data_IF_872185898709
#
_entry.id   IF_872185898709
#
_cell.length_a   1.000
_cell.length_b   1.000
_cell.length_c   1.000
_cell.angle_alpha   90.00
_cell.angle_beta   90.00
_cell.angle_gamma   90.00
#
_symmetry.space_group_name_H-M   'P 1'
#
loop_
_entity.id
_entity.type
_entity.pdbx_description
1 polymer ?
#
# COMPACT_ATOMS: atom_id res chain seq x y z
N UNK A 1 25.57 24.63 24.28
CA UNK A 1 24.19 24.38 23.46
C UNK A 1 24.87 22.31 22.76
N UNK A 2 24.10 21.36 23.09
CA UNK A 2 24.48 20.52 22.52
C UNK A 2 23.54 20.53 21.24
N UNK A 3 24.14 20.37 20.00
CA UNK A 3 23.13 20.52 18.54
C UNK A 3 22.75 18.91 19.12
N UNK A 4 21.36 18.98 19.27
CA UNK A 4 20.12 18.16 19.46
C UNK A 4 20.67 17.26 17.56
N UNK A 5 21.08 16.17 17.69
CA UNK A 5 20.78 15.75 16.45
C UNK A 5 20.21 14.86 16.37
N UNK A 6 19.69 15.20 15.39
CA UNK A 6 18.40 14.96 14.47
C UNK A 6 18.07 13.22 14.31
N UNK A 7 17.41 12.35 14.95
CA UNK A 7 17.78 11.03 15.09
C UNK A 7 16.52 10.41 14.00
N UNK A 8 15.86 10.96 13.15
CA UNK A 8 14.52 10.94 12.84
C UNK A 8 14.24 12.07 11.57
N UNK A 9 13.91 11.82 10.06
CA UNK A 9 13.76 12.30 9.34
C UNK A 9 12.18 12.53 9.24
N UNK A 10 11.95 13.94 9.81
CA UNK A 10 10.69 14.67 10.00
C UNK A 10 9.26 14.53 8.94
N UNK A 11 10.53 14.20 7.49
CA UNK A 11 9.73 14.53 6.31
C UNK A 11 10.46 13.81 4.64
N UNK A 12 9.91 13.29 3.98
CA UNK A 12 10.68 12.66 2.83
C UNK A 12 9.90 13.35 1.73
N UNK A 13 9.59 15.22 1.77
CA UNK A 13 8.60 15.62 0.98
C UNK A 13 9.40 16.01 -0.41
N UNK A 14 11.03 15.87 -0.31
CA UNK A 14 12.04 16.10 -1.41
C UNK A 14 12.00 15.04 -2.26
N UNK A 15 11.69 13.62 -1.89
CA UNK A 15 11.98 12.68 -2.88
C UNK A 15 10.18 12.85 -3.55
N UNK A 16 9.10 13.48 -3.74
CA UNK A 16 8.07 13.59 -4.46
C UNK A 16 7.96 14.60 -5.10
N UNK A 17 7.54 14.96 -6.41
CA UNK A 17 7.00 16.24 -6.83
C UNK A 17 5.49 16.24 -6.80
N UNK A 18 5.45 17.63 -5.39
CA UNK A 18 3.88 18.09 -5.42
C UNK A 18 3.38 18.83 -5.72
N UNK A 19 1.89 18.40 -6.44
CA UNK A 19 0.75 19.24 -6.95
C UNK A 19 1.52 19.52 -8.23
N UNK A 20 2.27 18.46 -9.54
CA UNK A 20 2.46 19.10 -10.44
C UNK A 20 1.24 19.33 -11.57
N UNK A 21 1.38 20.83 -12.21
CA UNK A 21 0.75 21.21 -12.96
C UNK A 21 -0.20 20.07 -14.21
N UNK A 22 -1.36 19.51 -14.10
CA UNK A 22 -1.83 19.18 -15.50
C UNK A 22 -3.33 19.43 -15.53
N UNK A 23 -3.44 19.90 -16.47
CA UNK A 23 -5.20 20.04 -16.99
C UNK A 23 -5.61 19.44 -17.25
N UNK A 24 -5.49 17.94 -17.34
CA UNK A 24 -5.83 17.01 -18.35
C UNK A 24 -6.73 15.80 -17.44
N UNK A 25 -7.65 15.13 -17.75
CA UNK A 25 -8.45 13.97 -16.98
C UNK A 25 -8.02 12.95 -17.45
N UNK A 26 -7.49 11.94 -16.95
CA UNK A 26 -6.91 10.61 -17.21
C UNK A 26 -7.98 9.83 -16.59
N UNK A 27 -8.35 8.48 -17.78
CA UNK A 27 -9.11 7.35 -17.39
C UNK A 27 -8.77 6.74 -16.18
N UNK A 28 -9.65 6.38 -15.58
CA UNK A 28 -9.64 5.35 -14.58
C UNK A 28 -9.98 3.67 -14.75
N UNK A 29 -9.30 2.62 -15.08
CA UNK A 29 -10.02 1.58 -15.64
C UNK A 29 -10.62 0.67 -14.08
N UNK A 30 -9.84 0.83 -13.21
CA UNK A 30 -10.46 -0.10 -11.86
C UNK A 30 -9.98 0.56 -10.91
N UNK A 31 -10.59 0.83 -9.51
CA UNK A 31 -10.64 1.54 -8.56
C UNK A 31 -10.46 -0.43 -7.32
N UNK A 32 -9.12 -0.12 -6.53
CA UNK A 32 -9.50 -2.01 -6.14
C UNK A 32 -8.93 -1.45 -4.32
N UNK A 33 -10.27 -1.60 -3.66
CA UNK A 33 -10.54 -1.51 -2.69
C UNK A 33 -10.19 -3.02 -1.18
N UNK A 34 -9.66 -3.17 -0.93
CA UNK A 34 -9.17 -3.59 0.20
C UNK A 34 -9.73 -3.88 1.62
N UNK A 35 -11.08 -4.26 1.97
CA UNK A 35 -11.23 -4.13 2.78
C UNK A 35 -11.76 -5.92 4.09
N UNK A 36 -11.67 -4.99 5.25
CA UNK A 36 -11.99 -6.13 5.97
C UNK A 36 -13.08 -5.51 6.87
N UNK A 37 -13.60 -4.34 6.83
CA UNK A 37 -14.69 -3.60 7.31
C UNK A 37 -15.80 -3.79 7.23
N UNK A 38 -17.18 -3.87 7.94
CA UNK A 38 -18.70 -4.14 7.00
C UNK A 38 -19.04 -3.61 5.65
N UNK A 39 -19.46 -4.15 4.93
CA UNK A 39 -18.94 -3.67 3.09
C UNK A 39 -19.90 -2.19 3.42
N UNK A 40 -20.62 -1.59 4.25
CA UNK A 40 -21.78 -0.42 4.37
C UNK A 40 -19.84 0.81 4.47
N UNK A 41 -18.96 0.30 4.63
CA UNK A 41 -18.00 1.27 4.48
C UNK A 41 -17.59 1.61 3.10
N UNK A 42 -17.92 0.76 2.00
CA UNK A 42 -17.41 0.79 0.92
C UNK A 42 -18.70 1.93 -0.29
N UNK A 43 -19.41 2.31 0.67
CA UNK A 43 -20.66 3.28 0.03
C UNK A 43 -19.51 4.82 -1.12
N UNK A 44 -18.53 4.95 -0.23
CA UNK A 44 -17.67 6.12 -0.90
C UNK A 44 -17.26 5.76 -2.25
N UNK A 45 -16.33 4.59 -1.87
CA UNK A 45 -15.84 3.74 -3.30
C UNK A 45 -16.68 3.72 -4.04
N UNK A 46 -17.87 3.16 -4.22
CA UNK A 46 -19.03 2.99 -4.88
C UNK A 46 -19.21 4.61 -5.57
N UNK A 47 -19.79 5.46 -4.87
CA UNK A 47 -19.63 6.32 -5.67
C UNK A 47 -19.02 6.94 -6.60
N UNK A 48 -17.41 7.07 -5.80
CA UNK A 48 -16.25 7.33 -6.79
C UNK A 48 -16.36 6.21 -7.99
N UNK A 49 -16.22 5.10 -7.98
CA UNK A 49 -16.43 4.26 -9.63
C UNK A 49 -17.57 4.62 -10.20
N UNK A 50 -18.62 5.30 -9.63
CA UNK A 50 -19.69 5.38 -10.59
C UNK A 50 -19.37 6.96 -11.65
N UNK A 51 -18.93 8.06 -10.25
CA UNK A 51 -18.58 9.18 -11.13
C UNK A 51 -17.28 8.81 -11.88
N UNK A 52 -16.64 7.94 -11.85
CA UNK A 52 -15.60 8.05 -12.65
C UNK A 52 -15.33 6.89 -13.68
N UNK A 53 -16.79 6.10 -14.10
CA UNK A 53 -17.77 5.31 -14.93
C UNK A 53 -16.39 3.85 -14.64
N UNK A 54 -15.63 4.09 -14.14
CA UNK A 54 -14.77 2.86 -13.72
C UNK A 54 -15.39 1.28 -12.91
N UNK A 55 -14.73 0.57 -13.35
CA UNK A 55 -14.64 -0.94 -12.47
C UNK A 55 -14.55 -0.48 -10.83
N UNK A 56 -15.40 -1.15 -10.55
CA UNK A 56 -15.33 -1.05 -8.70
C UNK A 56 -14.71 -2.46 -7.88
N UNK A 57 -13.56 -2.75 -7.63
CA UNK A 57 -12.97 -4.46 -7.36
C UNK A 57 -12.98 -3.91 -5.57
N UNK A 58 -13.72 -4.83 -5.41
CA UNK A 58 -13.84 -4.92 -3.53
C UNK A 58 -13.47 -6.29 -2.90
N UNK A 59 -11.89 -6.69 -2.51
CA UNK A 59 -11.35 -7.65 -1.79
C UNK A 59 -11.71 -8.11 -0.36
N UNK A 60 -12.46 -8.55 -0.22
CA UNK A 60 -13.17 -9.28 1.09
C UNK A 60 -12.28 -9.79 2.06
N UNK A 61 -12.36 -9.68 3.34
CA UNK A 61 -11.69 -10.75 4.30
C UNK A 61 -12.65 -10.44 5.93
N UNK A 62 -12.41 -11.31 6.75
CA UNK A 62 -12.27 -11.26 8.13
C UNK A 62 -14.50 -10.99 8.63
N UNK A 63 -14.14 -10.13 8.49
CA UNK A 63 -15.74 -9.18 8.99
C UNK A 63 -16.52 -8.73 7.77
N UNK A 64 -15.74 -8.81 6.94
CA UNK A 64 -16.29 -7.78 5.47
C UNK A 64 -16.56 -9.64 4.48
N UNK A 65 -18.31 -9.51 3.86
CA UNK A 65 -18.24 -9.99 3.16
C UNK A 65 -19.15 -10.01 1.81
N UNK A 66 -17.68 -10.81 0.58
CA UNK A 66 -18.18 -10.23 -0.84
C UNK A 66 -19.25 -10.49 -1.50
N UNK A 67 -20.18 -11.51 -1.05
CA UNK A 67 -21.88 -11.70 -1.42
C UNK A 67 -22.95 -10.43 -1.40
N UNK A 68 -22.25 -9.90 -0.54
CA UNK A 68 -23.09 -8.24 0.33
C UNK A 68 -23.03 -6.95 -0.97
N UNK A 69 -22.30 -6.90 -1.89
CA UNK A 69 -21.80 -6.21 -2.60
C UNK A 69 -22.94 -5.68 -3.84
N UNK A 70 -23.26 -6.94 -4.54
CA UNK A 70 -24.47 -6.92 -5.63
C UNK A 70 -25.63 -6.10 -4.84
N UNK A 71 -25.95 -6.04 -3.66
CA UNK A 71 -26.84 -5.16 -2.75
C UNK A 71 -26.80 -3.95 -2.83
N UNK A 72 -25.28 -3.68 -2.73
CA UNK A 72 -24.79 -2.01 -2.11
C UNK A 72 -24.90 -1.20 -3.49
N UNK A 73 -24.08 -1.92 -4.30
CA UNK A 73 -24.04 -0.99 -5.61
C UNK A 73 -24.95 -0.49 -6.87
N UNK A 74 -25.14 0.38 -6.70
CA UNK A 74 -26.30 0.76 -8.15
C UNK A 74 -26.17 -0.23 -9.35
N UNK A 75 -27.95 0.19 -9.93
CA UNK A 75 -27.62 -0.80 -11.12
C UNK A 75 -26.95 0.38 -11.84
N UNK A 76 -25.85 -0.59 -13.18
CA UNK A 76 -25.43 0.31 -14.02
C UNK A 76 -23.50 0.20 -13.88
N UNK A 77 -23.58 0.52 -12.60
CA UNK A 77 -22.26 0.50 -11.56
C UNK A 77 -21.33 -1.02 -12.24
N UNK A 78 -20.15 -1.04 -12.75
CA UNK A 78 -19.49 -1.95 -13.26
C UNK A 78 -18.88 -2.70 -11.73
N UNK A 79 -18.61 -3.54 -11.14
CA UNK A 79 -18.41 -4.34 -9.90
C UNK A 79 -17.70 -5.75 -10.17
N UNK A 80 -16.47 -5.90 -9.43
CA UNK A 80 -15.95 -7.13 -9.10
C UNK A 80 -15.59 -7.42 -7.81
N UNK A 81 -16.50 -8.36 -7.26
CA UNK A 81 -16.00 -8.38 -5.33
C UNK A 81 -15.68 -10.01 -5.61
N UNK A 82 -14.35 -9.91 -4.46
CA UNK A 82 -13.98 -11.27 -4.42
C UNK A 82 -13.72 -11.86 -2.64
N UNK A 83 -13.98 -12.93 -2.55
CA UNK A 83 -14.02 -12.85 -1.12
C UNK A 83 -12.88 -14.25 -0.92
N UNK A 84 -11.83 -13.45 -0.22
CA UNK A 84 -10.26 -13.96 0.35
C UNK A 84 -10.19 -14.65 1.80
N UNK A 85 -10.57 -15.93 1.75
CA UNK A 85 -10.51 -16.58 2.90
C UNK A 85 -9.40 -17.07 3.56
N UNK A 86 -8.58 -17.49 2.54
CA UNK A 86 -6.98 -17.69 2.80
C UNK A 86 -6.05 -16.69 1.69
N UNK A 87 -4.97 -15.65 1.83
CA UNK A 87 -4.25 -14.99 1.33
C UNK A 87 -3.04 -16.07 0.24
N UNK A 88 -2.99 -17.51 1.24
CA UNK A 88 -2.17 -18.50 0.86
C UNK A 88 -2.10 -19.29 -0.71
N UNK A 89 -3.81 -19.14 -0.51
CA UNK A 89 -4.54 -19.66 -1.83
C UNK A 89 -4.45 -19.04 -2.80
N UNK A 90 -4.01 -17.96 -2.99
CA UNK A 90 -4.19 -16.81 -3.98
C UNK A 90 -3.20 -17.60 -5.01
N UNK A 91 -3.55 -17.39 -6.38
CA UNK A 91 -2.44 -17.79 -7.46
C UNK A 91 -1.43 -16.59 -8.11
N UNK A 92 -1.05 -16.75 -6.65
CA UNK A 92 0.60 -15.92 -6.72
C UNK A 92 2.17 -16.31 -6.09
N UNK A 93 2.96 -15.71 -6.34
CA UNK A 93 4.05 -16.60 -6.27
C UNK A 93 4.10 -16.65 -4.46
N UNK A 94 5.20 -17.63 -4.05
CA UNK A 94 5.04 -17.72 -2.68
C UNK A 94 6.49 -16.97 -2.96
N UNK A 95 6.51 -16.10 -2.13
CA UNK A 95 7.90 -15.09 -1.58
C UNK A 95 8.18 -15.05 -0.63
N UNK A 96 10.26 -14.96 -0.86
CA UNK A 96 10.93 -15.56 -0.07
C UNK A 96 10.95 -14.13 0.98
N UNK A 97 10.86 -13.24 1.01
CA UNK A 97 10.34 -12.12 2.36
C UNK A 97 9.15 -12.19 2.90
N UNK A 98 8.22 -13.26 2.72
CA UNK A 98 7.48 -13.93 3.59
C UNK A 98 8.18 -15.62 4.43
N UNK A 99 8.56 -15.82 3.56
CA UNK A 99 9.22 -16.84 3.90
C UNK A 99 10.38 -17.01 4.88
N UNK A 100 10.93 -15.88 4.85
CA UNK A 100 12.18 -15.55 5.65
C UNK A 100 11.45 -14.80 7.13
N UNK A 101 10.36 -14.26 7.26
CA UNK A 101 9.65 -13.63 8.21
C UNK A 101 8.85 -15.15 8.72
N UNK A 102 8.48 -16.00 8.05
CA UNK A 102 7.70 -16.83 8.91
C UNK A 102 8.26 -17.86 9.71
N UNK A 103 7.47 -17.96 11.09
CA UNK A 103 7.74 -18.23 12.28
C UNK A 103 8.72 -17.21 12.69
N UNK A 104 8.95 -16.29 12.81
CA UNK A 104 9.63 -15.84 13.79
C UNK A 104 8.51 -14.49 14.05
N UNK A 105 9.07 -13.31 15.22
CA UNK A 105 7.92 -12.63 15.31
C UNK A 105 7.66 -11.71 15.09
N UNK A 106 8.25 -11.19 13.60
CA UNK A 106 8.03 -10.47 12.36
C UNK A 106 6.72 -10.91 11.43
N UNK A 107 6.37 -12.21 11.65
CA UNK A 107 5.28 -12.37 10.84
C UNK A 107 4.02 -11.85 11.25
N UNK A 108 3.27 -10.73 9.96
CA UNK A 108 2.42 -10.51 10.05
C UNK A 108 0.83 -11.10 9.84
N UNK A 109 0.23 -11.11 10.23
CA UNK A 109 -1.49 -11.99 10.00
C UNK A 109 -2.51 -11.09 9.22
N UNK A 110 -1.89 -10.06 8.72
CA UNK A 110 -2.43 -8.85 7.98
C UNK A 110 -2.27 -9.78 6.48
N UNK A 111 -3.55 -8.98 5.73
CA UNK A 111 -3.82 -9.69 3.86
C UNK A 111 -3.69 -8.43 3.73
N UNK A 112 -3.45 -7.29 3.64
CA UNK A 112 -3.60 -6.05 2.83
C UNK A 112 -2.83 -6.13 1.72
N UNK A 113 -1.26 -6.96 1.56
CA UNK A 113 -0.29 -6.63 0.72
C UNK A 113 -0.86 -7.67 -0.04
N UNK A 114 -1.39 -9.01 0.43
CA UNK A 114 -1.61 -9.89 -0.86
C UNK A 114 -3.13 -9.43 -1.55
N UNK A 115 -3.94 -8.77 -1.12
CA UNK A 115 -5.05 -7.75 -1.54
C UNK A 115 -4.45 -6.94 -2.60
N UNK A 116 -3.77 -6.30 -2.33
CA UNK A 116 -2.86 -5.24 -3.21
C UNK A 116 -2.30 -5.87 -4.59
N UNK A 117 -1.79 -6.84 -4.14
CA UNK A 117 -1.42 -7.98 -5.24
C UNK A 117 -1.87 -8.68 -6.04
N UNK A 118 -3.15 -8.66 -5.29
CA UNK A 118 -4.19 -9.83 -6.04
C UNK A 118 -5.12 -8.34 -7.23
N UNK A 119 -5.15 -7.21 -7.07
CA UNK A 119 -4.96 -6.12 -7.52
C UNK A 119 -4.44 -5.76 -9.06
N UNK A 120 -3.43 -6.10 -8.88
CA UNK A 120 -2.19 -5.68 -9.25
C UNK A 120 -2.59 -6.91 -10.59
N UNK A 121 -2.42 -8.27 -9.93
CA UNK A 121 -3.02 -9.68 -11.15
C UNK A 121 -3.65 -9.40 -11.79
N UNK A 122 -5.53 -8.94 -11.14
CA UNK A 122 -6.42 -8.26 -11.90
C UNK A 122 -6.08 -7.43 -13.16
N UNK A 123 -5.21 -6.42 -13.03
CA UNK A 123 -5.26 -5.37 -13.82
C UNK A 123 -4.60 -6.28 -15.05
N UNK A 124 -3.71 -6.96 -14.59
CA UNK A 124 -2.67 -7.59 -16.39
C UNK A 124 -3.57 -8.77 -16.79
N UNK A 125 -4.62 -9.44 -15.88
CA UNK A 125 -5.81 -10.77 -16.18
C UNK A 125 -6.96 -9.88 -17.35
N UNK A 126 -7.01 -8.34 -16.93
CA UNK A 126 -7.88 -7.86 -17.81
C UNK A 126 -7.45 -6.80 -18.17
N UNK A 127 -6.38 -6.48 -18.57
CA UNK A 127 -6.06 -5.32 -19.73
C UNK A 127 -5.88 -4.34 -19.07
N UNK A 128 -6.25 -3.87 -17.71
CA UNK A 128 -6.18 -2.52 -17.24
C UNK A 128 -4.54 -1.52 -17.31
N UNK A 129 -4.84 -0.52 -17.32
CA UNK A 129 -3.16 0.11 -17.64
C UNK A 129 -3.06 0.53 -16.19
N UNK A 130 -4.47 1.22 -15.73
CA UNK A 130 -4.46 2.50 -14.75
C UNK A 130 -5.44 2.78 -13.98
N UNK A 131 -5.03 1.62 -12.85
CA UNK A 131 -5.59 1.70 -11.76
C UNK A 131 -5.39 2.21 -9.94
N UNK A 132 -6.25 2.52 -9.37
CA UNK A 132 -6.33 2.89 -8.11
C UNK A 132 -5.76 2.31 -7.30
N UNK A 133 -5.59 1.93 -6.07
CA UNK A 133 -5.59 1.93 -4.58
C UNK A 133 -6.15 2.83 -3.97
N UNK A 134 -7.42 2.00 -2.65
CA UNK A 134 -8.10 2.83 -2.21
C UNK A 134 -8.36 2.07 -0.98
N UNK A 135 -8.51 2.53 0.54
CA UNK A 135 -8.34 1.69 1.23
C UNK A 135 -10.19 2.25 2.14
N UNK A 136 -10.48 1.15 2.45
CA UNK A 136 -12.00 1.51 3.02
C UNK A 136 -12.55 2.44 4.34
N UNK A 137 -11.32 2.87 4.18
CA UNK A 137 -11.47 4.29 5.76
C UNK A 137 -11.27 5.62 5.15
N UNK A 138 -10.46 5.59 3.94
CA UNK A 138 -9.90 6.79 3.19
C UNK A 138 -11.24 7.19 2.59
N UNK A 139 -11.44 8.44 2.65
CA UNK A 139 -12.46 9.88 1.73
C UNK A 139 -11.40 10.73 0.48
N UNK A 140 -12.07 10.41 -0.63
CA UNK A 140 -11.40 11.58 -1.73
C UNK A 140 -12.00 12.64 -1.33
N UNK A 141 -11.75 14.04 -1.65
CA UNK A 141 -12.53 15.25 -2.12
C UNK A 141 -13.45 15.13 -3.18
N UNK A 142 -13.04 14.72 -4.15
CA UNK A 142 -13.78 14.59 -5.33
C UNK A 142 -12.91 13.60 -6.38
N UNK A 143 -13.87 13.17 -7.40
CA UNK A 143 -13.67 12.25 -8.15
C UNK A 143 -12.23 12.51 -9.46
N UNK A 144 -12.71 14.35 -9.28
CA UNK A 144 -12.01 14.67 -10.35
C UNK A 144 -10.27 14.69 -9.81
N UNK A 145 -9.84 14.82 -8.91
CA UNK A 145 -8.76 14.19 -8.16
C UNK A 145 -8.29 12.81 -8.36
N UNK A 146 -9.01 12.31 -8.52
CA UNK A 146 -8.55 10.71 -8.88
C UNK A 146 -8.35 11.00 -10.29
N UNK A 147 -9.13 11.32 -10.94
CA UNK A 147 -8.76 11.39 -12.56
C UNK A 147 -7.65 12.33 -12.98
N UNK A 148 -7.05 12.95 -12.07
CA UNK A 148 -6.04 14.46 -12.40
C UNK A 148 -4.30 13.01 -11.96
N UNK A 149 -4.73 12.48 -10.72
CA UNK A 149 -3.81 11.59 -10.46
C UNK A 149 -3.47 10.13 -11.58
N UNK A 150 -4.68 9.95 -12.21
CA UNK A 150 -4.38 8.86 -13.37
C UNK A 150 -4.15 9.54 -14.91
N UNK A 151 -4.28 11.04 -14.81
CA UNK A 151 -3.74 11.49 -16.02
C UNK A 151 -2.03 11.59 -15.65
N UNK A 152 -2.08 12.27 -14.68
CA UNK A 152 -0.13 12.36 -14.26
C UNK A 152 0.44 11.11 -14.41
N UNK A 153 0.00 9.72 -14.53
CA UNK A 153 0.58 8.56 -14.60
C UNK A 153 1.07 8.84 -16.31
N UNK A 154 1.21 9.71 -17.06
CA UNK A 154 1.77 9.20 -18.09
C UNK A 154 3.56 10.11 -18.42
N UNK A 155 3.12 10.81 -17.11
CA UNK A 155 5.17 11.15 -16.91
C UNK A 155 5.21 10.52 -15.17
N UNK A 156 4.54 9.99 -14.56
CA UNK A 156 5.27 9.29 -12.98
C UNK A 156 4.97 7.99 -13.15
N UNK A 157 5.53 7.29 -12.55
CA UNK A 157 5.12 5.48 -12.23
C UNK A 157 4.15 5.60 -11.53
N UNK A 158 3.98 6.22 -10.32
CA UNK A 158 2.49 6.49 -9.20
C UNK A 158 2.57 7.77 -8.84
N UNK A 159 0.98 7.87 -8.57
CA UNK A 159 0.57 9.58 -7.99
C UNK A 159 0.09 9.10 -6.60
N UNK A 160 0.81 9.59 -5.63
CA UNK A 160 -0.18 9.46 -4.47
C UNK A 160 -1.04 10.32 -4.02
N UNK A 161 -1.97 10.65 -3.06
CA UNK A 161 -2.89 11.71 -2.61
C UNK A 161 -2.46 12.31 -1.41
N UNK A 162 -2.71 13.40 -1.43
CA UNK A 162 -2.58 13.98 0.34
C UNK A 162 -3.25 13.49 0.99
N UNK A 163 -2.63 12.87 2.67
CA UNK A 163 -3.95 12.35 3.21
C UNK A 163 -3.54 13.44 4.72
N UNK A 164 -4.97 14.63 4.01
CA UNK A 164 -5.20 15.41 5.18
C UNK A 164 -6.15 14.57 6.62
N UNK A 165 -6.84 15.36 7.20
CA UNK A 165 -7.22 14.79 8.39
C UNK A 165 -6.63 14.57 9.22
N UNK A 166 -6.75 13.26 9.63
CA UNK A 166 -5.61 12.09 10.64
C UNK A 166 -4.92 11.56 9.41
N UNK A 167 -3.28 11.50 10.42
CA UNK A 167 -2.20 11.63 9.53
C UNK A 167 -2.17 9.93 9.64
N UNK A 168 -1.12 9.47 8.23
CA UNK A 168 -1.41 7.88 7.88
C UNK A 168 0.38 7.96 8.57
N UNK A 169 0.77 7.58 9.84
CA UNK A 169 1.57 7.33 10.21
C UNK A 169 2.09 5.59 11.58
N UNK A 170 3.18 5.17 11.65
CA UNK A 170 3.23 4.95 12.20
C UNK A 170 2.86 5.02 14.13
N UNK A 171 2.22 4.19 14.84
CA UNK A 171 2.17 4.34 15.94
C UNK A 171 3.03 5.17 16.81
N UNK A 172 4.46 4.98 16.19
CA UNK A 172 5.69 5.42 17.17
C UNK A 172 5.67 7.19 16.42
N UNK A 173 5.19 7.29 15.34
CA UNK A 173 5.41 8.76 14.61
C UNK A 173 4.30 9.53 15.09
N UNK A 174 3.12 8.70 15.73
CA UNK A 174 1.68 9.17 16.00
C UNK A 174 2.32 9.91 17.63
N UNK A 175 2.89 8.85 18.30
CA UNK A 175 3.46 9.27 19.64
C UNK A 175 4.27 10.72 19.43
N UNK A 176 5.11 10.80 18.49
CA UNK A 176 6.21 11.80 18.29
C UNK A 176 5.60 13.01 18.22
N UNK A 177 4.14 12.82 17.42
CA UNK A 177 3.42 14.30 17.09
C UNK A 177 2.78 14.30 18.55
N UNK A 178 1.92 13.49 18.42
CA UNK A 178 0.99 13.93 20.15
C UNK A 178 2.68 14.56 21.39
N UNK A 179 3.63 13.83 21.38
CA UNK A 179 4.86 14.75 22.14
C UNK A 179 5.28 15.82 21.57
N UNK A 180 5.02 16.69 20.55
CA UNK A 180 4.86 17.69 20.09
C UNK A 180 6.28 17.89 18.98
N UNK A 181 6.44 16.82 18.36
CA UNK A 181 7.59 16.38 17.19
C UNK A 181 6.78 16.74 15.96
N UNK A 182 7.56 16.85 14.66
CA UNK A 182 7.15 16.87 13.68
C UNK A 182 7.50 16.34 12.77
N UNK A 183 6.01 15.53 12.44
CA UNK A 183 6.30 14.58 11.00
C UNK A 183 4.91 14.77 10.47
N UNK A 184 5.56 14.60 8.78
CA UNK A 184 4.63 14.76 7.67
C UNK A 184 4.90 13.10 7.44
N UNK A 185 3.14 13.29 6.21
CA UNK A 185 2.91 11.81 5.85
C UNK A 185 3.97 11.70 4.33
N UNK A 186 3.87 10.52 4.14
CA UNK A 186 4.40 10.46 2.65
C UNK A 186 3.45 9.95 2.00
N UNK A 187 3.93 9.35 0.48
CA UNK A 187 2.77 8.74 -0.19
C UNK A 187 2.48 7.68 0.39
N UNK A 188 1.21 7.23 0.19
CA UNK A 188 0.06 5.89 1.17
C UNK A 188 -0.52 5.36 0.37
N UNK A 189 -0.17 4.06 0.27
CA UNK A 189 -0.90 2.61 -0.62
C UNK A 189 -2.74 3.46 -0.04
N UNK A 190 -2.60 3.77 0.73
CA UNK A 190 -4.64 4.20 1.32
C UNK A 190 -5.46 5.06 -0.01
N UNK A 191 -4.48 5.81 -0.90
CA UNK A 191 -5.04 6.46 -2.04
C UNK A 191 -3.32 6.42 -2.83
N UNK A 192 -3.25 5.68 -4.16
CA UNK A 192 -2.72 5.22 -4.70
C UNK A 192 -2.90 5.04 -6.06
N UNK A 193 -2.51 5.81 -7.17
CA UNK A 193 -2.40 5.72 -8.64
C UNK A 193 -1.21 5.41 -9.16
N UNK A 194 -1.27 3.52 -10.15
CA UNK A 194 -0.74 2.61 -10.69
C UNK A 194 -0.69 2.78 -12.10
N UNK A 195 0.42 2.76 -12.85
CA UNK A 195 0.37 2.63 -13.95
C UNK A 195 0.64 0.97 -13.77
N UNK A 196 0.06 -0.29 -14.61
CA UNK A 196 0.15 -1.29 -14.11
C UNK A 196 1.05 -2.55 -15.45
N UNK A 197 1.23 -1.85 -16.45
CA UNK A 197 1.96 -2.21 -17.44
C UNK A 197 3.93 -1.72 -17.62
N UNK A 198 4.12 -0.71 -16.59
CA UNK A 198 5.49 -0.23 -16.59
C UNK A 198 6.28 -0.47 -15.26
N UNK A 199 6.67 -1.33 -15.84
CA UNK A 199 8.39 -1.72 -14.25
C UNK A 199 7.14 -2.53 -13.59
N UNK A 200 6.48 -3.34 -13.62
CA UNK A 200 6.21 -4.08 -12.33
C UNK A 200 6.71 -4.09 -11.51
N UNK A 201 6.08 -4.18 -9.80
CA UNK A 201 6.17 -4.03 -8.80
C UNK A 201 5.05 -4.84 -8.12
N UNK A 202 5.63 -5.21 -6.35
CA UNK A 202 4.61 -5.95 -5.53
C UNK A 202 4.85 -5.31 -4.31
N UNK A 203 3.60 -5.42 -3.52
CA UNK A 203 3.47 -5.32 -2.31
C UNK A 203 3.76 -6.07 -1.32
N UNK A 204 5.20 -6.39 -0.44
CA UNK A 204 5.59 -7.77 0.53
C UNK A 204 4.90 -7.61 1.78
N UNK A 205 4.55 -8.72 2.04
CA UNK A 205 3.95 -8.51 3.69
C UNK A 205 4.95 -7.96 5.05
N UNK A 206 4.79 -6.71 4.91
CA UNK A 206 5.36 -5.84 5.84
C UNK A 206 4.80 -4.82 5.68
N UNK A 207 4.78 -3.84 7.28
CA UNK A 207 4.10 -2.15 7.06
C UNK A 207 5.09 -1.50 5.86
N UNK A 208 4.07 -0.95 5.41
CA UNK A 208 4.51 0.30 4.77
C UNK A 208 5.43 -0.61 3.66
N UNK A 209 4.05 -1.44 3.16
CA UNK A 209 4.22 -2.22 2.06
C UNK A 209 4.58 -1.38 0.48
N UNK A 210 3.92 -0.07 0.57
CA UNK A 210 3.76 0.62 -0.53
C UNK A 210 4.94 1.01 -0.32
N UNK A 211 5.80 1.63 0.73
CA UNK A 211 6.97 1.90 0.25
C UNK A 211 7.62 1.32 -0.54
N UNK A 212 7.74 0.19 -0.23
CA UNK A 212 8.44 -0.81 -0.94
C UNK A 212 8.12 -1.11 -2.28
N UNK A 213 6.82 -1.00 -2.62
CA UNK A 213 6.39 -0.85 -3.94
C UNK A 213 6.79 0.03 -5.17
N UNK A 214 7.13 0.95 -4.05
CA UNK A 214 7.72 2.78 -4.89
C UNK A 214 9.42 3.02 -4.81
N UNK A 215 9.93 2.04 -4.91
CA UNK A 215 11.08 1.47 -5.46
C UNK A 215 11.05 0.93 -6.48
N UNK A 216 12.47 1.15 -7.30
CA UNK A 216 12.90 -0.07 -8.07
C UNK A 216 14.71 -1.04 -7.97
N UNK A 217 15.23 -1.03 -9.11
CA UNK A 217 16.09 -1.84 -8.25
C UNK A 217 17.33 -1.26 -7.19
N UNK A 218 17.18 0.18 -7.61
CA UNK A 218 18.28 1.12 -6.70
C UNK A 218 17.99 2.39 -6.69
N UNK A 219 17.01 2.57 -7.09
CA UNK A 219 16.54 4.55 -6.18
C UNK A 219 14.88 4.41 -6.12
N UNK A 220 14.49 5.53 -5.91
CA UNK A 220 12.60 5.68 -6.40
C UNK A 220 12.28 5.72 -7.04
N UNK A 221 11.13 5.11 -7.51
CA UNK A 221 10.54 5.32 -8.73
C UNK A 221 10.04 7.34 -9.21
N UNK A 222 9.87 7.40 -9.82
CA UNK A 222 9.16 8.84 -10.25
C UNK A 222 7.74 9.07 -9.78
N UNK A 223 7.85 9.84 -8.59
CA UNK A 223 6.40 9.93 -7.57
C UNK A 223 5.39 11.34 -7.59
N UNK A 224 4.96 11.13 -7.76
CA UNK A 224 3.84 12.62 -7.50
C UNK A 224 3.00 13.10 -6.50
N UNK A 225 2.41 13.82 -5.79
CA UNK A 225 1.24 13.83 -4.81
C UNK A 225 0.92 14.75 -5.64
N UNK A 226 -0.79 14.45 -5.93
CA UNK A 226 -1.96 15.25 -6.15
C UNK A 226 -3.47 15.24 -5.40
N UNK A 227 -3.95 16.36 -5.38
CA UNK A 227 -5.02 16.30 -4.83
C UNK A 227 -5.10 16.17 -3.32
N UNK A 228 -6.78 15.96 -2.67
CA UNK A 228 -6.87 15.67 -0.63
C UNK A 228 -7.47 14.64 -0.87
N UNK A 229 -7.13 13.70 -0.01
CA UNK A 229 -8.12 12.55 0.89
C UNK A 229 -8.42 12.80 1.98
N UNK A 230 -9.08 11.64 2.50
CA UNK A 230 -9.21 12.16 4.38
C UNK A 230 -9.33 10.60 5.03
N UNK A 231 -8.57 10.49 5.74
CA UNK A 231 -8.48 9.77 6.48
C UNK A 231 -9.56 9.59 7.47
N UNK A 232 -10.63 8.27 7.78
CA UNK A 232 -11.21 8.28 8.87
C UNK A 232 -10.55 8.00 10.11
N UNK A 233 -10.62 9.18 11.32
CA UNK A 233 -10.28 8.95 12.35
C UNK A 233 -10.33 7.76 13.34
N UNK A 234 -9.04 7.04 14.05
CA UNK A 234 -9.07 6.29 14.73
C UNK A 234 -8.04 6.39 15.76
N UNK A 235 -8.25 5.28 16.41
CA UNK A 235 -7.35 5.39 17.56
C UNK A 235 -5.58 4.92 17.17
N UNK A 236 -4.70 4.36 17.35
CA UNK A 236 -3.56 4.50 17.21
C UNK A 236 -3.00 3.47 18.35
N UNK A 237 -3.47 3.93 19.20
CA UNK A 237 -2.60 3.27 20.74
C UNK A 237 -3.91 2.23 20.97
N UNK A 238 -4.85 1.70 20.09
CA UNK A 238 -5.90 1.38 20.51
C UNK A 238 -5.48 -0.65 21.26
N UNK A 239 -4.33 -0.70 20.42
CA UNK A 239 -3.74 -1.87 20.72
C UNK A 239 -2.40 -1.79 20.96
N UNK A 240 -1.60 -2.06 21.91
CA UNK A 240 0.19 -2.29 21.56
C UNK A 240 0.54 -3.15 20.87
N UNK A 241 -0.05 -4.35 20.69
CA UNK A 241 0.44 -5.13 19.48
C UNK A 241 0.34 -4.67 18.04
N UNK A 242 0.06 -3.60 17.84
CA UNK A 242 -0.23 -2.98 16.35
C UNK A 242 1.21 -2.12 16.24
N UNK A 243 1.39 -1.39 17.28
CA UNK A 243 3.22 -0.78 17.51
C UNK A 243 4.13 -1.79 17.33
N UNK A 244 3.88 -3.21 17.91
CA UNK A 244 4.77 -4.29 17.56
C UNK A 244 4.98 -4.81 16.14
N UNK A 245 3.78 -4.82 15.30
CA UNK A 245 3.61 -5.49 14.14
C UNK A 245 4.36 -3.93 12.96
N UNK A 246 4.24 -3.10 13.26
CA UNK A 246 4.51 -2.43 12.46
C UNK A 246 6.02 -1.82 12.62
N UNK A 247 6.72 -1.90 13.77
CA UNK A 247 8.20 -1.21 13.99
C UNK A 247 8.84 -2.15 12.81
N UNK A 248 9.36 -3.19 12.53
CA UNK A 248 9.86 -3.95 11.45
C UNK A 248 9.85 -3.30 10.05
N UNK A 249 8.88 -2.95 9.47
CA UNK A 249 8.32 -2.51 8.11
C UNK A 249 9.06 -1.06 8.06
N UNK A 250 8.37 -0.23 9.49
CA UNK A 250 8.90 1.06 9.59
C UNK A 250 10.37 1.37 9.43
N UNK A 251 11.03 0.81 10.07
CA UNK A 251 12.48 0.74 10.44
C UNK A 251 12.78 0.69 8.88
N UNK A 252 12.15 -1.10 8.39
CA UNK A 252 12.59 -1.17 6.57
C UNK A 252 12.59 0.44 6.59
N UNK A 253 11.76 1.15 6.12
CA UNK A 253 11.18 1.69 5.14
C UNK A 253 11.87 3.43 5.37
N UNK A 254 12.04 3.64 6.59
CA UNK A 254 12.87 4.90 7.29
C UNK A 254 14.48 4.63 6.75
N UNK A 255 14.83 3.60 7.33
CA UNK A 255 16.03 3.02 6.96
C UNK A 255 16.60 3.64 5.41
N UNK A 256 15.76 3.04 4.63
CA UNK A 256 15.82 2.90 3.24
C UNK A 256 15.35 4.40 2.59
N UNK A 257 14.93 4.63 2.91
CA UNK A 257 14.35 6.08 2.61
C UNK A 257 15.43 7.41 3.12
N UNK A 258 15.64 7.20 4.29
CA UNK A 258 16.75 7.95 4.87
C UNK A 258 18.18 8.27 3.48
N UNK A 259 18.70 7.29 3.28
CA UNK A 259 19.40 7.26 2.36
C UNK A 259 19.51 7.91 0.90
N UNK A 260 17.82 7.62 0.87
CA UNK A 260 17.45 7.67 -0.76
C UNK A 260 17.19 9.70 -0.23
N UNK A 261 16.68 10.01 1.01
CA UNK A 261 16.95 11.83 1.12
C UNK A 261 18.52 11.93 1.31
N UNK A 262 19.10 11.49 1.69
CA UNK A 262 20.87 11.54 1.50
C UNK A 262 21.45 12.13 0.12
N UNK A 263 20.14 11.83 -1.47
CA UNK A 263 20.97 11.52 -2.40
C UNK A 263 21.42 10.12 -3.08
N UNK A 264 21.48 9.03 -1.82
CA UNK A 264 22.55 8.49 -2.13
C UNK A 264 21.49 7.14 -2.74
N UNK A 265 21.63 5.79 -3.46
CA UNK A 265 20.92 4.75 -3.80
C UNK A 265 20.63 4.06 -2.54
N UNK A 266 19.32 3.38 -2.43
CA UNK A 266 19.33 2.56 -1.48
C UNK A 266 20.33 1.35 -1.31
N UNK A 267 21.31 0.95 -2.16
CA UNK A 267 22.35 0.22 -2.24
C UNK A 267 23.06 -0.15 -0.78
N UNK A 268 23.29 1.01 -0.45
CA UNK A 268 24.09 1.12 0.95
C UNK A 268 23.46 0.68 2.06
N UNK A 269 21.84 0.54 1.91
CA UNK A 269 21.07 -0.68 2.93
C UNK A 269 21.64 -2.10 2.90
N UNK A 270 22.12 -2.83 2.00
CA UNK A 270 22.33 -4.46 1.61
C UNK A 270 23.22 -4.22 2.26
N UNK A 271 24.74 -3.15 3.45
CA UNK A 271 25.62 -3.08 4.13
C UNK A 271 25.12 -3.55 5.65
N UNK A 272 25.51 -4.53 6.70
CA UNK A 272 24.72 -4.90 7.99
C UNK A 272 25.19 -3.27 8.50
N UNK A 273 26.86 -3.01 8.07
CA UNK A 273 26.88 -1.85 9.11
C UNK A 273 26.64 -0.42 8.81
N UNK A 274 25.66 -0.03 7.43
CA UNK A 274 24.47 0.85 7.53
C UNK A 274 23.35 0.29 8.93
N UNK A 275 22.97 -0.82 8.75
CA UNK A 275 21.94 -0.47 9.68
C UNK A 275 22.45 -0.82 10.67
N UNK A 276 23.51 -1.10 11.30
CA UNK A 276 24.12 -0.85 13.13
C UNK A 276 23.38 0.63 13.25
N UNK A 277 24.10 1.24 12.63
CA UNK A 277 23.94 2.66 12.65
C UNK A 277 22.44 3.36 12.54
N UNK A 278 21.46 2.48 11.25
CA UNK A 278 20.32 2.96 11.55
C UNK A 278 19.45 2.85 12.36
N UNK A 279 19.73 1.23 13.19
CA UNK A 279 18.93 1.20 13.91
C UNK A 279 19.18 1.36 15.41
N UNK A 280 20.66 2.17 15.74
CA UNK A 280 21.54 2.99 16.94
C UNK A 280 20.42 4.48 16.77
N UNK A 281 20.47 5.07 15.59
CA UNK A 281 19.43 5.96 15.66
C UNK A 281 18.20 5.81 16.21
N UNK A 282 16.90 4.71 15.28
CA UNK A 282 15.86 3.96 15.53
C UNK A 282 15.74 4.25 16.87
N UNK A 283 16.66 3.31 17.63
CA UNK A 283 16.77 3.31 19.04
C UNK A 283 16.65 4.38 19.97
N UNK A 284 17.92 5.65 19.62
CA UNK A 284 17.44 6.62 20.04
C UNK A 284 16.48 7.52 19.79
N UNK A 285 16.21 7.66 18.69
CA UNK A 285 14.46 8.16 18.22
C UNK A 285 13.40 8.00 19.14
N UNK A 286 13.02 6.20 19.33
CA UNK A 286 12.06 5.75 20.11
C UNK A 286 11.86 6.41 21.83
N UNK A 287 13.49 5.81 22.12
CA UNK A 287 13.84 6.40 23.43
C UNK A 287 13.22 8.12 23.57
N UNK A 288 13.23 9.29 23.15
CA UNK A 288 13.47 10.24 23.02
C UNK A 288 11.91 10.09 22.96
N UNK A 289 11.39 9.69 21.88
CA UNK A 289 9.70 9.93 22.08
C UNK A 289 8.96 9.46 23.23
N UNK A 290 9.56 8.55 23.95
CA UNK A 290 9.38 7.98 25.07
C UNK A 290 9.25 8.81 26.50
N UNK A 291 10.46 9.36 26.14
CA UNK A 291 10.87 10.44 27.11
C UNK A 291 10.30 11.32 27.12
N UNK A 292 9.53 12.24 25.95
CA UNK A 292 8.86 12.92 25.83
C UNK A 292 7.48 13.10 26.12
N UNK A 293 6.86 11.86 25.71
CA UNK A 293 5.47 11.32 25.74
C UNK A 293 5.62 11.26 27.62
N UNK A 294 6.22 10.56 28.53
CA UNK A 294 6.39 10.87 29.77
C UNK A 294 6.14 12.41 30.60
N UNK A 295 6.92 13.07 29.81
CA UNK A 295 7.37 14.43 30.13
C UNK A 295 5.80 14.78 30.28
N UNK A 296 5.46 15.14 28.58
CA UNK A 296 4.46 16.39 28.22
C UNK A 296 2.82 15.21 28.72
N UNK A 297 2.78 14.07 28.57
CA UNK A 297 1.33 13.40 28.62
C UNK A 297 1.55 12.30 29.79
N UNK A 298 2.00 12.30 31.09
CA UNK A 298 2.14 12.20 32.40
C UNK A 298 1.17 11.10 32.52
N UNK A 299 1.10 9.42 32.48
CA UNK A 299 0.14 9.07 32.79
C UNK A 299 -1.14 8.09 31.70
N UNK A 300 -0.48 8.32 30.77
CA UNK A 300 -0.84 8.11 29.29
C UNK A 300 -0.51 6.82 28.80
N UNK A 301 -0.98 5.52 29.82
CA UNK A 301 -0.36 4.39 29.43
C UNK A 301 -0.68 3.84 28.57
N UNK A 302 -1.89 4.46 27.57
CA UNK A 302 -1.90 3.60 26.35
C UNK A 302 -0.67 3.68 24.97
N UNK A 303 -0.82 5.49 25.20
CA UNK A 303 0.64 5.43 24.77
C UNK A 303 1.88 5.06 24.41
N UNK A 304 2.48 4.97 26.35
CA UNK A 304 3.52 4.62 26.97
C UNK A 304 3.99 2.57 26.70
N UNK A 305 2.82 2.30 26.46
CA UNK A 305 2.52 0.61 26.12
C UNK A 305 2.61 0.30 25.02
N UNK A 306 2.29 1.35 23.94
CA UNK A 306 2.23 1.20 22.48
C UNK A 306 3.81 1.52 22.20
N UNK A 307 4.18 2.43 22.53
CA UNK A 307 5.73 2.85 22.79
C UNK A 307 6.49 1.48 23.11
N UNK A 308 6.56 0.98 24.36
CA UNK A 308 7.32 0.11 24.94
C UNK A 308 7.36 -1.25 24.36
N UNK A 309 6.40 -1.18 23.35
CA UNK A 309 5.71 -2.35 22.48
C UNK A 309 6.45 -2.48 21.52
N UNK A 310 6.67 -1.38 20.92
CA UNK A 310 7.56 -0.80 19.33
C UNK A 310 8.91 -1.32 20.23
N UNK A 311 9.41 -0.69 21.18
CA UNK A 311 11.08 -0.79 21.74
C UNK A 311 11.22 -1.88 21.50
N UNK A 312 10.42 -3.07 22.38
CA UNK A 312 10.60 -3.86 22.61
C UNK A 312 10.64 -5.01 21.18
N UNK A 313 9.91 -4.77 20.26
CA UNK A 313 10.13 -5.18 18.75
C UNK A 313 11.00 -4.84 18.13
N UNK A 314 11.86 -3.47 18.20
CA UNK A 314 12.52 -2.97 17.51
C UNK A 314 14.01 -3.55 18.06
N UNK A 315 14.05 -3.79 19.51
CA UNK A 315 15.38 -4.60 19.88
C UNK A 315 15.76 -5.96 19.59
N UNK A 316 14.82 -6.60 19.19
CA UNK A 316 14.69 -7.87 18.01
C UNK A 316 15.55 -8.23 16.92
N UNK A 317 15.59 -6.99 16.06
CA UNK A 317 16.09 -6.38 14.64
C UNK A 317 17.14 -6.26 14.56
N UNK A 318 17.92 -7.08 14.07
CA UNK A 318 19.28 -7.30 13.70
C UNK A 318 19.67 -6.89 12.14
N UNK A 319 20.83 -6.24 12.25
CA UNK A 319 21.20 -5.82 10.78
C UNK A 319 21.48 -6.73 9.94
N UNK A 320 21.80 -8.04 9.95
CA UNK A 320 21.74 -9.04 8.97
C UNK A 320 20.36 -9.84 8.92
N UNK A 321 19.11 -9.17 9.56
CA UNK A 321 17.35 -10.02 8.99
C UNK A 321 17.44 -8.06 8.65
N UNK A 322 17.68 -7.02 8.46
CA UNK A 322 17.74 -5.82 7.51
C UNK A 322 18.15 -6.40 6.07
N UNK A 323 19.11 -6.36 5.78
CA UNK A 323 19.98 -7.27 4.87
C UNK A 323 19.26 -7.95 3.82
N UNK A 324 19.52 -9.63 4.87
CA UNK A 324 18.60 -10.74 4.54
C UNK A 324 17.29 -10.49 4.02
N UNK A 325 16.58 -9.04 4.23
CA UNK A 325 15.29 -9.13 4.15
C UNK A 325 15.41 -7.94 2.63
N UNK A 326 16.09 -7.20 2.72
CA UNK A 326 16.06 -6.66 1.34
C UNK A 326 16.70 -7.10 0.20
N UNK A 327 17.89 -8.25 0.58
CA UNK A 327 17.99 -9.29 -0.78
C UNK A 327 16.77 -10.24 -1.24
N UNK A 328 15.94 -10.53 -0.32
CA UNK A 328 14.85 -11.50 -0.29
C UNK A 328 13.68 -10.65 -1.07
N UNK A 329 13.65 -9.02 -0.80
CA UNK A 329 12.39 -8.80 -1.42
C UNK A 329 13.20 -8.16 -3.29
N UNK A 330 14.22 -8.29 -3.03
CA UNK A 330 14.97 -8.16 -4.32
C UNK A 330 14.72 -9.07 -5.53
N UNK A 331 15.15 -10.37 -4.67
CA UNK A 331 14.63 -11.48 -5.55
C UNK A 331 13.37 -11.61 -5.91
N UNK A 332 12.41 -11.59 -5.12
CA UNK A 332 10.67 -11.62 -4.95
C UNK A 332 10.19 -10.31 -6.33
N UNK A 333 10.98 -9.30 -6.18
CA UNK A 333 10.95 -8.81 -7.41
C UNK A 333 10.71 -9.09 -8.92
N UNK A 334 12.04 -9.54 -8.92
CA UNK A 334 12.21 -10.40 -10.50
C UNK A 334 11.57 -11.75 -10.39
N UNK A 335 11.27 -12.29 -9.24
CA UNK A 335 9.83 -13.09 -9.48
C UNK A 335 8.16 -12.54 -9.94
N UNK A 336 7.98 -11.72 -9.38
CA UNK A 336 6.75 -10.99 -9.87
C UNK A 336 6.75 -10.49 -10.98
N UNK A 337 7.83 -9.93 -11.53
CA UNK A 337 8.01 -9.57 -12.70
C UNK A 337 7.72 -10.38 -13.80
N UNK A 338 8.95 -11.74 -13.72
CA UNK A 338 8.36 -12.81 -14.76
C UNK A 338 7.51 -13.64 -14.49
N UNK A 339 6.80 -13.78 -12.83
CA UNK A 339 5.18 -13.80 -13.00
C UNK A 339 3.96 -13.06 -13.93
N UNK A 340 4.39 -11.94 -14.07
CA UNK A 340 3.22 -11.18 -14.57
C UNK A 340 3.11 -11.67 -15.72
N UNK A 341 4.91 -11.27 -16.38
CA UNK A 341 4.58 -12.04 -17.69
C UNK A 341 4.12 -13.12 -18.09
N UNK A 342 4.05 -13.90 -17.69
CA UNK A 342 3.71 -15.54 -17.67
C UNK A 342 2.09 -15.65 -17.31
N UNK A 343 1.46 -14.54 -17.27
CA UNK A 343 -0.07 -14.20 -17.13
C UNK A 343 -0.47 -13.69 -18.01
N UNK A 344 -1.15 -14.45 -18.91
CA UNK A 344 -2.20 -13.60 -20.17
C UNK A 344 -3.26 -13.10 -19.83
N UNK A 345 -3.60 -11.99 -20.90
CA UNK A 345 -4.91 -11.14 -20.32
C UNK A 345 -6.13 -12.29 -20.80
N UNK A 346 -7.25 -11.89 -19.94
CA UNK A 346 -8.31 -13.21 -20.63
C UNK A 346 -9.35 -12.40 -20.50
N UNK A 347 -9.21 -10.94 -20.19
CA UNK A 347 -10.94 -9.95 -20.52
C UNK A 347 -11.79 -10.42 -19.51
N UNK A 348 -13.04 -10.20 -19.55
CA UNK A 348 -14.21 -9.95 -18.59
C UNK A 348 -14.75 -11.41 -18.17
N UNK A 349 -14.16 -12.49 -18.47
CA UNK A 349 -15.11 -13.83 -18.13
C UNK A 349 -14.90 -13.98 -17.06
N UNK A 350 -15.73 -14.22 -15.87
CA UNK A 350 -16.42 -14.55 -14.40
C UNK A 350 -15.34 -15.93 -14.64
N UNK A 351 -15.60 -16.88 -15.04
CA UNK A 351 -15.24 -18.15 -14.58
C UNK A 351 -13.79 -18.44 -15.25
N UNK A 352 -13.17 -17.79 -16.22
CA UNK A 352 -11.52 -17.81 -16.07
C UNK A 352 -11.16 -17.12 -15.28
N UNK A 353 -11.63 -16.01 -14.98
CA UNK A 353 -10.88 -15.13 -13.79
C UNK A 353 -10.80 -15.90 -12.57
N UNK A 354 -11.84 -16.69 -11.95
CA UNK A 354 -12.21 -17.55 -10.74
C UNK A 354 -11.29 -18.31 -10.53
N UNK A 355 -11.20 -19.29 -12.09
CA UNK A 355 -9.83 -20.05 -12.60
C UNK A 355 -8.47 -19.56 -12.17
N UNK A 356 -8.18 -18.34 -12.28
CA UNK A 356 -6.92 -18.47 -12.40
C UNK A 356 -6.33 -17.12 -11.14
N UNK A 357 -7.11 -17.04 -10.53
CA UNK A 357 -6.94 -16.06 -9.16
C UNK A 357 -6.85 -17.53 -7.55
N UNK A 358 -6.80 -18.76 -8.25
CA UNK A 358 -6.54 -19.32 -7.29
C UNK A 358 -6.03 -20.83 -7.33
N UNK A 359 -4.63 -21.02 -6.48
CA UNK A 359 -3.70 -21.96 -6.59
C UNK A 359 -4.22 -23.70 -8.06
N UNK A 360 -3.56 -24.04 -8.28
CA UNK A 360 -4.13 -25.42 -8.73
C UNK A 360 -4.80 -26.40 -7.73
N UNK A 361 -5.68 -27.16 -7.38
CA UNK A 361 -6.28 -27.82 -6.81
C UNK A 361 -6.81 -27.27 -5.48
N UNK A 362 -6.97 -26.23 -5.58
CA UNK A 362 -7.66 -25.32 -4.09
C UNK A 362 -8.94 -25.44 -4.77
N UNK A 363 -10.28 -24.86 -3.73
CA UNK A 363 -11.65 -24.55 -4.20
C UNK A 363 -11.39 -23.20 -4.97
N UNK A 364 -12.45 -23.22 -5.47
CA UNK A 364 -13.04 -21.90 -6.25
C UNK A 364 -13.09 -20.89 -5.09
N UNK A 365 -12.42 -19.75 -5.74
CA UNK A 365 -12.76 -18.95 -4.42
C UNK A 365 -14.29 -18.17 -5.25
N UNK A 366 -15.27 -17.77 -3.43
CA UNK A 366 -16.09 -16.58 -3.84
C UNK A 366 -15.88 -15.54 -5.10
N UNK A 367 -16.61 -15.38 -6.00
CA UNK A 367 -16.31 -14.08 -6.98
C UNK A 367 -18.08 -14.04 -7.34
N UNK A 368 -18.32 -12.64 -7.74
CA UNK A 368 -19.55 -11.88 -7.69
C UNK A 368 -18.94 -10.74 -8.68
N UNK A 369 -19.67 -10.39 -9.98
CA UNK A 369 -19.50 -9.57 -11.25
C UNK A 369 -20.82 -9.14 -10.97
N UNK A 370 -20.85 -8.00 -12.30
CA UNK A 370 -21.87 -7.82 -13.20
C UNK A 370 -21.77 -7.72 -14.41
N UNK A 371 -20.51 -8.51 -14.63
CA UNK A 371 -20.19 -8.31 -16.33
C UNK A 371 -20.79 -10.08 -17.24
N UNK A 372 -21.48 -10.45 -16.15
CA UNK A 372 -22.68 -11.77 -16.92
C UNK A 372 -23.41 -11.51 -17.56
N UNK A 373 -23.63 -10.37 -18.33
CA UNK A 373 -23.90 -9.91 -20.04
C UNK A 373 -23.24 -8.68 -20.65
N UNK A 374 -22.18 -8.56 -21.14
CA UNK A 374 -21.82 -7.25 -21.62
C UNK A 374 -21.23 -8.36 -22.83
N UNK A 375 -21.93 -7.39 -24.26
CA UNK A 375 -21.24 -7.81 -25.61
C UNK A 375 -20.51 -6.28 -25.63
N UNK A 376 -19.35 -6.92 -26.29
CA UNK A 376 -17.95 -6.45 -26.60
C UNK A 376 -18.44 -4.87 -27.33
N UNK A 377 -18.46 -3.28 -26.95
CA UNK A 377 -18.83 -2.96 -27.45
C UNK A 377 -17.21 -2.37 -28.03
N UNK A 378 -16.46 -2.68 -29.29
CA UNK A 378 -15.57 -1.99 -29.81
C UNK A 378 -15.89 -0.89 -30.63
N UNK A 379 -16.15 0.22 -30.18
CA UNK A 379 -16.13 1.36 -30.83
C UNK A 379 -14.64 2.09 -30.35
N UNK A 380 -13.89 2.57 -30.72
CA UNK A 380 -13.51 2.98 -32.45
C UNK A 380 -11.66 3.07 -32.74
N UNK A 381 -10.94 2.69 -33.22
CA UNK A 381 -10.41 2.96 -34.27
C UNK A 381 -9.97 2.69 -35.70
N UNK A 382 -10.84 2.62 -36.49
CA UNK A 382 -10.00 2.18 -37.58
C UNK A 382 -8.93 3.13 -38.06
N UNK A 383 -7.59 3.69 -38.25
CA UNK A 383 -7.14 4.25 -38.95
C UNK A 383 -7.94 4.34 -40.60
N UNK A 384 -7.82 5.64 -40.76
CA UNK A 384 -8.50 5.66 -42.14
C UNK A 384 -6.72 5.60 -42.79
N UNK A 385 -6.84 4.55 -43.94
CA UNK A 385 -6.23 4.65 -45.31
C UNK A 385 -6.64 5.25 -46.61
N UNK A 386 -5.90 6.72 -46.77
CA UNK A 386 -5.72 7.30 -48.07
C UNK A 386 -4.34 8.27 -47.68
#
# INVERSE_FOLDING_TARGET
METETEHHHGSHRRLVTVNPETHESGAVDAIVVPTIRHPTWLKYAIRLATELDCVLVTLHSKWSKAHLVPGLVPAGVRFLSVQIADPAALNMPDFSTTALLRNTPFARATDLSAKRNLGLLLARLLGWERIVFLDDDIEVSGHEDVARAAALLDVYDAVGMHIGGYPDNSVVCHAHRLAGGKQDSFVGGGALAVHTTRNPSFFPNIYNEDWFYLLNDKELRQLAITGMVKQRPYDPFDRPVRARDQEFGDTLAEGVYWLLDEGETWEAATGEKYWEQALSRRTEFIKDVVRRVESRLPGNQAVENSLRAALGRHNRITPQLCVQYLQAWKEDRLRWETYLDSVPPIGFDKEKIGKSLVKHGVPKMGIWASFDRMVIRRDTVVRGGM
#
